data_IF_464350162427
#
_entry.id   IF_464350162427
#
_cell.length_a   1.000
_cell.length_b   1.000
_cell.length_c   1.000
_cell.angle_alpha   90.00
_cell.angle_beta   90.00
_cell.angle_gamma   90.00
#
_symmetry.space_group_name_H-M   'P 1'
#
loop_
_entity.id
_entity.type
_entity.pdbx_description
1 polymer ?
#
# COMPACT_ATOMS: atom_id res chain seq x y z
N UNK A 1 -8.58 -31.21 -15.17
CA UNK A 1 -8.96 -30.39 -14.08
C UNK A 1 -8.89 -28.74 -14.92
N UNK A 2 -9.67 -28.56 -15.95
CA UNK A 2 -9.06 -27.13 -16.40
C UNK A 2 -9.47 -26.13 -15.68
N UNK A 3 -8.67 -25.29 -15.39
CA UNK A 3 -8.76 -23.76 -14.74
C UNK A 3 -9.27 -23.20 -15.77
N UNK A 4 -10.57 -22.84 -16.22
CA UNK A 4 -11.54 -21.69 -16.45
C UNK A 4 -11.04 -20.67 -15.73
N UNK A 5 -10.18 -20.01 -16.49
CA UNK A 5 -9.81 -18.87 -16.58
C UNK A 5 -11.50 -17.65 -17.27
N UNK A 6 -11.78 -16.82 -16.13
CA UNK A 6 -13.11 -16.23 -15.72
C UNK A 6 -12.42 -14.95 -16.85
N UNK A 7 -12.93 -14.20 -17.29
CA UNK A 7 -12.64 -13.05 -18.15
C UNK A 7 -12.44 -12.57 -17.22
N UNK A 8 -11.99 -11.60 -16.06
CA UNK A 8 -11.91 -10.76 -15.32
C UNK A 8 -12.94 -9.22 -15.52
N UNK A 9 -14.04 -8.88 -14.99
CA UNK A 9 -14.45 -7.37 -15.55
C UNK A 9 -15.00 -6.77 -13.85
N UNK A 10 -14.85 -5.63 -13.54
CA UNK A 10 -14.74 -4.21 -15.14
C UNK A 10 -14.48 -2.86 -14.76
N UNK A 11 -13.95 -2.28 -12.92
CA UNK A 11 -13.61 -1.52 -12.85
C UNK A 11 -12.30 -1.34 -12.23
N UNK A 12 -11.80 -1.89 -10.95
CA UNK A 12 -10.61 -2.05 -10.37
C UNK A 12 -9.61 -2.17 -11.14
N UNK A 13 -9.75 -3.70 -12.12
CA UNK A 13 -8.55 -4.04 -12.64
C UNK A 13 -8.28 -3.37 -13.77
N UNK A 14 -9.27 -2.69 -14.27
CA UNK A 14 -9.09 -1.92 -15.49
C UNK A 14 -8.47 -0.14 -15.06
N UNK A 15 -8.36 0.00 -13.71
CA UNK A 15 -8.07 1.41 -13.51
C UNK A 15 -6.39 0.85 -12.98
N UNK A 16 -6.19 -0.65 -13.01
CA UNK A 16 -4.56 -0.79 -12.64
C UNK A 16 -4.20 -1.26 -14.36
N UNK A 17 -4.99 -1.74 -14.72
CA UNK A 17 -4.52 -1.98 -16.33
C UNK A 17 -4.32 -0.45 -16.74
N UNK A 18 -4.92 0.69 -17.10
CA UNK A 18 -4.60 1.80 -17.23
C UNK A 18 -3.56 2.65 -17.07
N UNK A 19 -3.35 2.63 -15.20
CA UNK A 19 -2.23 2.94 -14.76
C UNK A 19 -0.97 2.53 -14.88
N UNK A 20 -1.16 1.07 -15.28
CA UNK A 20 0.12 -0.08 -15.88
C UNK A 20 0.70 0.76 -16.92
N UNK A 21 -0.33 0.98 -17.72
CA UNK A 21 -0.06 0.86 -19.27
C UNK A 21 0.53 2.76 -19.51
N UNK A 22 0.27 3.49 -18.52
CA UNK A 22 0.68 4.80 -18.76
C UNK A 22 1.95 5.35 -18.01
N UNK A 23 2.38 4.10 -17.07
CA UNK A 23 3.75 4.12 -16.27
C UNK A 23 4.74 2.86 -17.06
N UNK A 24 4.71 2.29 -17.91
CA UNK A 24 5.37 1.19 -18.70
C UNK A 24 6.55 1.55 -18.95
N UNK A 25 6.78 2.84 -19.06
CA UNK A 25 8.07 4.10 -19.20
C UNK A 25 9.38 3.30 -18.40
N UNK A 26 9.02 3.22 -16.99
CA UNK A 26 10.08 2.42 -15.76
C UNK A 26 10.25 1.26 -16.14
N UNK A 27 11.70 0.51 -16.56
CA UNK A 27 12.06 -0.77 -16.32
C UNK A 27 12.37 -1.67 -15.26
N UNK A 28 11.75 -0.87 -13.94
CA UNK A 28 12.16 -1.28 -12.66
C UNK A 28 10.32 -2.19 -12.21
N UNK A 29 11.07 -3.31 -11.77
CA UNK A 29 10.18 -4.59 -11.23
C UNK A 29 9.67 -3.65 -9.92
N UNK A 30 8.45 -3.71 -10.23
CA UNK A 30 7.66 -2.95 -8.49
C UNK A 30 6.46 -3.60 -7.46
N UNK A 31 6.29 -3.65 -6.46
CA UNK A 31 5.77 -4.48 -5.31
C UNK A 31 4.53 -3.39 -4.81
N UNK A 32 3.57 -2.95 -5.94
CA UNK A 32 2.38 -2.13 -5.50
C UNK A 32 1.47 -2.71 -5.25
N UNK A 33 1.53 -3.62 -4.86
CA UNK A 33 -0.16 -4.57 -4.49
C UNK A 33 0.62 -5.88 -3.28
N UNK A 34 -0.82 -5.66 -2.08
CA UNK A 34 -0.25 -5.98 -1.04
C UNK A 34 -1.91 -6.62 -0.56
N UNK A 35 -1.68 -7.82 0.65
CA UNK A 35 -3.10 -7.74 0.86
C UNK A 35 -3.00 -7.62 3.05
N UNK A 36 -4.13 -6.90 3.21
CA UNK A 36 -4.66 -6.62 4.93
C UNK A 36 -5.42 -7.68 4.88
N UNK A 37 -5.43 -9.04 5.20
CA UNK A 37 -6.75 -9.53 5.68
C UNK A 37 -7.63 -10.13 4.51
N UNK A 38 -8.54 -9.51 4.06
CA UNK A 38 -9.39 -9.94 3.34
C UNK A 38 -9.53 -8.38 2.68
N UNK A 39 -8.79 -7.79 2.31
CA UNK A 39 -8.57 -6.53 1.44
C UNK A 39 -6.70 -6.31 0.68
N UNK A 40 -7.63 -6.50 -0.71
CA UNK A 40 -6.46 -6.28 -1.57
C UNK A 40 -6.36 -4.54 -1.61
N UNK A 41 -4.91 -4.32 -1.20
CA UNK A 41 -4.40 -3.12 -1.74
C UNK A 41 -3.86 -2.77 -2.56
N UNK A 42 -3.74 -1.90 -3.10
CA UNK A 42 -3.30 -1.66 -4.50
C UNK A 42 -2.65 -0.18 -4.31
N UNK A 43 -1.18 0.53 -4.97
CA UNK A 43 -0.60 1.73 -4.47
C UNK A 43 -0.71 2.32 -6.08
N UNK A 44 -1.89 3.36 -6.43
CA UNK A 44 -1.53 4.75 -7.27
C UNK A 44 -0.60 5.18 -7.63
N UNK A 45 0.52 5.29 -8.51
CA UNK A 45 1.57 5.90 -9.16
C UNK A 45 1.05 7.40 -9.34
N UNK A 46 -0.17 7.18 -10.02
CA UNK A 46 -0.83 8.28 -10.75
C UNK A 46 -1.46 9.36 -9.81
N UNK A 47 -2.35 8.90 -8.63
CA UNK A 47 -3.47 9.29 -7.84
C UNK A 47 -2.55 9.40 -6.95
N UNK A 48 -1.35 8.79 -6.29
CA UNK A 48 -0.25 8.82 -5.22
C UNK A 48 -1.96 8.53 -4.06
N UNK A 49 -1.97 7.16 -4.38
CA UNK A 49 -3.26 7.09 -3.20
C UNK A 49 -3.23 5.83 -2.91
N UNK A 50 -3.89 4.75 -2.34
CA UNK A 50 -4.58 3.45 -2.12
C UNK A 50 -5.59 3.31 -2.83
N UNK A 51 -6.28 2.32 -3.95
CA UNK A 51 -7.21 1.70 -4.08
C UNK A 51 -7.30 0.09 -3.11
N UNK A 52 -8.84 0.29 -2.72
CA UNK A 52 -8.71 -0.69 -1.76
C UNK A 52 -10.15 -1.59 -2.32
N UNK A 53 -9.93 -3.20 -2.34
CA UNK A 53 -11.24 -3.92 -2.41
C UNK A 53 -11.50 -5.03 -1.94
N UNK A 54 -12.74 -5.63 -1.26
CA UNK A 54 -12.49 -6.35 -0.31
C UNK A 54 -12.47 -7.82 -1.34
N UNK A 55 -11.85 -8.84 -1.11
CA UNK A 55 -11.38 -9.83 -1.83
C UNK A 55 -12.63 -10.68 -1.89
N UNK A 56 -13.72 -10.85 -0.87
CA UNK A 56 -14.97 -11.28 -1.10
C UNK A 56 -15.72 -11.18 -1.63
N UNK A 57 -15.71 -9.69 -1.81
CA UNK A 57 -16.89 -8.30 -2.83
C UNK A 57 -15.99 -8.81 -4.49
N UNK A 58 -14.83 -9.07 -4.87
CA UNK A 58 -14.03 -8.72 -5.82
C UNK A 58 -14.26 -10.56 -6.33
N UNK A 59 -14.39 -11.44 -5.79
CA UNK A 59 -15.13 -12.93 -5.82
C UNK A 59 -16.62 -12.91 -5.81
N UNK A 60 -17.31 -12.62 -5.49
CA UNK A 60 -18.53 -12.45 -5.97
C UNK A 60 -18.94 -11.86 -7.18
N UNK A 61 -18.51 -10.64 -7.49
CA UNK A 61 -18.57 -10.25 -8.77
C UNK A 61 -17.65 -11.21 -9.55
N UNK A 62 -17.20 -11.97 -9.90
CA UNK A 62 -16.71 -12.92 -10.78
C UNK A 62 -17.55 -14.31 -11.24
N UNK A 63 -18.73 -14.13 -9.79
CA UNK A 63 -19.91 -14.77 -9.92
C UNK A 63 -21.09 -14.38 -10.49
N UNK A 64 -20.75 -12.98 -11.04
CA UNK A 64 -22.18 -12.58 -11.82
C UNK A 64 -23.22 -12.00 -10.46
N UNK A 65 -23.00 -11.97 -9.28
CA UNK A 65 -23.98 -11.35 -8.43
C UNK A 65 -23.88 -10.14 -8.92
N UNK A 66 -24.73 -9.05 -9.18
CA UNK A 66 -24.95 -7.55 -9.55
C UNK A 66 -24.54 -6.50 -8.34
N UNK A 67 -24.05 -5.82 -8.43
CA UNK A 67 -23.65 -4.87 -7.07
C UNK A 67 -22.91 -3.59 -8.07
N UNK A 68 -23.10 -2.44 -7.97
CA UNK A 68 -22.22 -1.50 -8.93
C UNK A 68 -20.92 -1.22 -8.09
N UNK A 69 -19.52 -1.28 -8.40
CA UNK A 69 -18.24 -1.73 -8.11
C UNK A 69 -17.86 -0.23 -7.16
N UNK A 70 -17.56 -0.63 -6.21
CA UNK A 70 -17.04 0.38 -5.26
C UNK A 70 -15.94 -0.11 -4.06
N UNK A 71 -14.68 -0.28 -5.34
CA UNK A 71 -13.19 0.25 -4.91
C UNK A 71 -12.98 1.29 -3.60
N UNK A 72 -12.12 1.44 -2.45
CA UNK A 72 -12.17 2.30 -1.99
C UNK A 72 -11.19 3.40 -2.21
N UNK A 73 -11.08 4.40 -2.31
CA UNK A 73 -10.08 5.04 -2.53
C UNK A 73 -9.72 5.78 -1.04
N UNK A 74 -8.13 5.29 -0.31
CA UNK A 74 -7.76 5.70 0.68
C UNK A 74 -6.59 6.93 -0.03
N UNK A 75 -6.73 7.63 0.28
CA UNK A 75 -6.03 9.52 0.22
C UNK A 75 -4.89 9.48 0.94
N UNK A 76 -3.80 9.67 0.66
CA UNK A 76 -2.77 9.95 1.92
C UNK A 76 -3.29 11.28 2.60
N UNK A 77 -2.98 11.85 3.25
CA UNK A 77 -2.42 13.49 3.96
C UNK A 77 -1.42 14.36 2.79
N UNK A 78 -0.13 13.80 2.85
CA UNK A 78 0.33 14.35 1.92
C UNK A 78 0.89 13.03 0.42
N UNK A 79 1.52 13.67 -0.45
CA UNK A 79 2.23 12.58 -1.66
C UNK A 79 3.19 12.49 -1.17
N UNK A 80 3.83 11.29 -1.53
CA UNK A 80 4.90 10.82 -1.49
C UNK A 80 6.22 11.65 -2.10
N UNK A 81 7.46 12.25 -1.55
CA UNK A 81 7.89 13.10 -2.62
C UNK A 81 9.17 12.26 -2.80
N UNK A 82 8.84 10.83 -3.30
CA UNK A 82 9.31 9.29 -3.81
C UNK A 82 8.75 8.86 -4.53
N UNK A 83 9.34 8.16 -5.44
CA UNK A 83 9.15 6.95 -6.35
C UNK A 83 8.37 6.01 -6.00
N UNK A 84 7.08 5.33 -5.58
CA UNK A 84 6.84 4.24 -4.85
C UNK A 84 7.42 3.42 -5.27
N UNK A 85 8.43 1.83 -4.86
CA UNK A 85 8.23 1.08 -5.68
C UNK A 85 7.80 -0.41 -4.97
N UNK A 86 7.28 0.15 -3.48
CA UNK A 86 6.67 -1.09 -2.74
C UNK A 86 5.70 -0.67 -1.65
N UNK A 87 4.78 -1.40 -1.95
CA UNK A 87 3.98 -1.83 -0.62
C UNK A 87 3.75 -2.78 0.16
N UNK A 88 3.67 -2.40 1.86
CA UNK A 88 3.45 -3.46 2.78
C UNK A 88 2.87 -3.13 3.82
N UNK A 89 1.70 -4.04 3.80
CA UNK A 89 0.75 -4.11 4.97
C UNK A 89 1.56 -4.54 6.63
N UNK A 90 1.13 -4.04 7.84
CA UNK A 90 1.83 -4.48 8.97
C UNK A 90 1.39 -5.85 9.41
N UNK A 91 1.66 -6.11 10.42
CA UNK A 91 1.05 -7.41 11.16
C UNK A 91 -0.10 -7.01 11.46
N UNK A 92 -0.53 -6.01 12.48
CA UNK A 92 -1.81 -5.90 13.00
C UNK A 92 -2.49 -5.67 11.65
N UNK A 93 -2.39 -4.87 10.55
CA UNK A 93 -3.23 -4.07 9.35
C UNK A 93 -3.55 -2.77 10.02
N UNK A 94 -2.86 -2.00 11.16
CA UNK A 94 -3.81 -0.87 11.15
C UNK A 94 -2.82 -0.01 10.30
N UNK A 95 -1.49 -0.25 9.64
CA UNK A 95 -0.70 0.53 8.83
C UNK A 95 0.07 -0.11 7.38
N UNK A 96 0.20 0.44 6.99
CA UNK A 96 0.92 0.46 5.64
C UNK A 96 1.96 0.84 5.41
N UNK A 97 3.22 0.10 5.03
CA UNK A 97 4.43 1.09 4.45
C UNK A 97 4.47 0.95 2.91
N UNK A 98 4.94 1.97 2.39
CA UNK A 98 5.34 2.55 0.85
C UNK A 98 6.53 3.32 1.19
N UNK A 99 7.42 2.42 0.09
CA UNK A 99 8.61 2.76 0.09
C UNK A 99 9.01 2.52 -1.04
N UNK A 100 10.62 3.76 -1.38
CA UNK A 100 10.95 3.58 -3.04
C UNK A 100 12.61 3.42 -2.58
N UNK A 101 13.60 4.01 -3.29
CA UNK A 101 14.72 4.11 -3.57
C UNK A 101 15.32 4.87 -2.06
N UNK A 102 15.03 5.98 -2.50
CA UNK A 102 14.96 7.66 -1.85
C UNK A 102 14.29 7.37 -0.55
N UNK A 103 13.03 6.97 -0.56
CA UNK A 103 11.80 7.35 1.12
C UNK A 103 11.40 6.54 1.51
N UNK A 104 10.79 6.77 2.39
CA UNK A 104 9.68 5.24 3.46
C UNK A 104 8.40 6.51 3.76
N UNK A 105 7.33 5.85 3.68
CA UNK A 105 6.25 6.33 3.78
C UNK A 105 5.14 5.52 4.33
N UNK A 106 4.82 5.84 5.79
CA UNK A 106 3.63 4.98 6.95
C UNK A 106 2.39 6.18 6.51
N UNK A 107 1.75 5.06 6.57
CA UNK A 107 0.33 5.60 6.36
C UNK A 107 -0.67 4.45 7.48
N UNK A 108 -1.37 5.47 8.48
CA UNK A 108 -2.35 4.59 9.01
C UNK A 108 -3.48 4.06 8.14
N UNK A 109 -3.73 3.24 8.27
CA UNK A 109 -4.97 2.34 7.21
C UNK A 109 -6.12 3.11 8.35
N UNK A 110 -7.26 3.07 7.93
CA UNK A 110 -8.89 3.00 8.41
C UNK A 110 -8.97 2.08 9.48
N UNK A 111 -10.23 1.95 10.65
CA UNK A 111 -10.61 0.50 11.07
C UNK A 111 -11.76 0.01 10.20
N UNK A 112 -11.72 -1.34 9.89
CA UNK A 112 -12.37 -1.76 9.44
C UNK A 112 -13.70 -2.45 10.30
N UNK A 113 -15.03 -2.04 9.74
CA UNK A 113 -16.40 -2.43 10.20
C UNK A 113 -17.33 -1.84 8.69
N UNK A 114 -18.51 -2.61 8.90
CA UNK A 114 -19.43 -2.54 8.19
C UNK A 114 -19.54 -4.12 7.51
N UNK A 115 -20.35 -3.86 6.37
CA UNK A 115 -20.52 -5.11 5.46
C UNK A 115 -19.42 -5.28 4.58
N UNK A 116 -18.92 -6.67 4.68
CA UNK A 116 -17.79 -7.35 3.70
C UNK A 116 -16.45 -7.15 4.85
N UNK A 117 -16.59 -6.50 5.56
CA UNK A 117 -14.76 -5.82 6.45
C UNK A 117 -14.47 -4.63 5.75
N UNK A 118 -15.00 -4.08 4.87
CA UNK A 118 -14.60 -2.66 4.19
C UNK A 118 -13.89 -1.72 5.50
N UNK A 119 -13.46 -0.53 4.74
CA UNK A 119 -12.47 0.56 5.85
C UNK A 119 -13.77 1.38 5.52
N UNK A 120 -13.90 2.12 7.04
CA UNK A 120 -15.11 3.20 7.73
C UNK A 120 -16.37 2.30 7.09
N UNK A 121 -16.98 1.39 7.34
CA UNK A 121 -18.11 1.19 7.00
C UNK A 121 -18.43 1.27 5.27
N UNK A 122 -17.63 1.17 4.31
CA UNK A 122 -17.53 1.19 2.80
C UNK A 122 -18.29 2.76 2.10
N UNK A 123 -17.13 3.79 3.07
CA UNK A 123 -17.28 4.93 2.16
C UNK A 123 -16.19 4.91 1.18
N UNK A 124 -16.33 5.71 0.38
CA UNK A 124 -15.92 5.53 -1.35
C UNK A 124 -14.71 6.19 -1.14
N UNK A 125 -14.03 7.23 -1.12
CA UNK A 125 -13.07 7.82 -0.66
C UNK A 125 -13.29 8.04 0.91
N UNK A 126 -11.55 7.56 1.82
CA UNK A 126 -11.37 8.00 2.61
C UNK A 126 -9.72 8.34 3.05
N UNK A 127 -9.49 9.29 4.07
CA UNK A 127 -8.07 10.01 4.26
C UNK A 127 -7.78 9.29 5.23
N UNK A 128 -6.44 8.79 4.83
CA UNK A 128 -5.47 8.20 6.09
C UNK A 128 -4.12 9.69 6.07
N UNK A 129 -3.70 9.21 7.04
CA UNK A 129 -2.98 9.96 7.80
C UNK A 129 -0.98 9.09 7.21
N UNK A 130 -0.54 10.06 6.49
CA UNK A 130 0.76 10.10 6.37
C UNK A 130 1.62 10.66 7.19
N UNK A 131 2.69 9.35 7.38
CA UNK A 131 4.18 10.05 7.79
C UNK A 131 5.37 9.74 6.99
N UNK A 132 6.03 10.69 6.79
CA UNK A 132 7.63 9.90 6.06
C UNK A 132 8.48 9.74 7.24
N UNK A 133 9.44 8.82 7.19
CA UNK A 133 10.41 8.06 7.67
C UNK A 133 11.29 9.14 7.58
N UNK A 134 12.05 9.48 8.93
CA UNK A 134 13.52 9.77 8.98
C UNK A 134 13.72 11.12 7.36
N UNK A 135 12.80 11.31 7.00
CA UNK A 135 13.09 12.23 5.69
C UNK A 135 14.18 13.02 5.56
N UNK A 136 14.99 13.69 6.70
CA UNK A 136 16.04 14.56 6.64
C UNK A 136 17.13 13.23 6.51
N UNK A 137 16.92 12.00 6.95
CA UNK A 137 18.12 11.70 6.88
C UNK A 137 18.74 11.29 5.54
N UNK A 138 17.67 10.74 4.53
CA UNK A 138 17.55 10.08 3.14
C UNK A 138 17.95 11.41 2.46
N UNK A 139 17.38 12.82 2.53
CA UNK A 139 17.52 14.21 2.21
C UNK A 139 19.47 14.37 2.27
N UNK A 140 19.78 13.97 3.22
CA UNK A 140 21.02 14.59 3.49
C UNK A 140 22.08 13.10 3.14
N UNK A 141 21.69 12.25 2.68
CA UNK A 141 22.46 10.85 2.37
C UNK A 141 22.34 10.72 1.18
N UNK A 142 21.85 11.55 0.25
CA UNK A 142 21.53 11.23 -1.32
C UNK A 142 21.97 10.13 -2.06
N UNK A 143 23.42 9.50 -1.52
CA UNK A 143 23.76 8.91 -1.96
C UNK A 143 23.52 6.79 -1.62
N UNK A 144 22.91 7.13 -0.61
CA UNK A 144 22.40 6.25 0.06
C UNK A 144 20.71 5.62 -0.15
N UNK A 145 20.78 4.26 -0.93
CA UNK A 145 19.49 3.72 -1.49
C UNK A 145 18.53 2.96 -0.66
N UNK A 146 17.78 2.75 -0.43
CA UNK A 146 16.71 1.45 0.39
C UNK A 146 16.58 0.97 -0.72
N UNK A 147 16.97 -0.82 -0.56
CA UNK A 147 16.73 -1.74 -0.80
C UNK A 147 15.71 -2.48 -1.17
N UNK A 148 15.13 -2.60 1.13
CA UNK A 148 14.21 -3.35 0.81
C UNK A 148 13.96 -2.56 2.25
N UNK A 149 12.28 -2.72 2.81
CA UNK A 149 11.95 -2.28 3.56
C UNK A 149 10.38 -3.64 4.67
N UNK A 150 10.68 -4.03 5.66
CA UNK A 150 10.09 -4.98 6.22
C UNK A 150 9.47 -4.88 7.68
N UNK A 151 8.51 -4.70 8.03
CA UNK A 151 7.63 -4.73 9.07
C UNK A 151 8.50 -5.92 10.32
N UNK A 152 9.01 -5.30 11.52
CA UNK A 152 10.23 -6.28 12.26
C UNK A 152 9.02 -6.87 12.84
N UNK A 153 8.24 -8.42 12.91
CA UNK A 153 7.93 -9.19 13.28
C UNK A 153 8.06 -9.16 14.82
N UNK A 154 8.91 -9.18 15.77
CA UNK A 154 9.00 -9.06 17.19
C UNK A 154 8.49 -7.63 17.60
N UNK A 155 8.01 -6.23 16.76
CA UNK A 155 7.58 -5.03 17.52
C UNK A 155 6.70 -5.07 17.86
N UNK A 156 6.24 -4.43 19.55
CA UNK A 156 5.26 -4.45 19.76
C UNK A 156 3.93 -3.42 18.86
N UNK A 157 3.04 -3.52 18.76
CA UNK A 157 2.04 -2.83 18.07
C UNK A 157 2.53 -2.77 16.54
N UNK A 158 3.44 -2.96 15.98
CA UNK A 158 4.01 -2.80 15.02
C UNK A 158 5.22 -1.65 14.43
N UNK A 159 5.46 -0.99 16.20
CA UNK A 159 6.18 0.19 15.97
C UNK A 159 7.79 0.03 15.48
N UNK A 160 8.38 -0.61 14.78
CA UNK A 160 9.55 -0.93 13.98
C UNK A 160 9.68 -1.69 12.72
N UNK A 161 10.57 -0.92 12.03
CA UNK A 161 11.06 -1.16 10.38
C UNK A 161 12.05 -1.61 10.54
N UNK A 162 12.30 -2.57 9.74
CA UNK A 162 13.48 -2.94 9.13
C UNK A 162 14.09 -2.51 7.73
N UNK A 163 15.26 -1.95 7.71
CA UNK A 163 15.53 -1.12 6.30
C UNK A 163 17.08 -1.91 5.93
N UNK A 164 17.12 -2.29 4.96
CA UNK A 164 18.44 -3.08 4.14
C UNK A 164 18.81 -1.66 3.25
N UNK A 165 19.95 -1.20 3.56
CA UNK A 165 20.79 0.19 2.72
C UNK A 165 21.49 -0.32 1.56
N UNK A 166 21.85 -0.38 0.46
CA UNK A 166 23.36 -0.08 -0.04
C UNK A 166 24.37 0.10 0.27
N UNK A 167 24.45 0.52 1.35
CA UNK A 167 26.12 0.55 2.31
C UNK A 167 25.83 -0.77 2.86
N UNK A 168 25.56 -1.78 2.41
CA UNK A 168 25.18 -3.05 3.39
C UNK A 168 24.97 -3.28 4.58
N UNK A 169 23.84 -2.34 4.95
CA UNK A 169 23.42 -2.26 6.59
C UNK A 169 22.28 -2.69 6.97
N UNK A 170 21.64 -3.44 7.65
CA UNK A 170 20.69 -3.04 8.78
C UNK A 170 20.10 -2.47 9.16
N UNK A 171 18.99 -1.31 8.90
CA UNK A 171 18.52 -0.72 9.81
C UNK A 171 17.64 -1.00 10.75
N UNK A 172 17.23 -1.06 12.38
CA UNK A 172 16.49 -0.87 12.80
C UNK A 172 15.65 0.81 13.02
N UNK A 173 14.52 1.16 12.65
CA UNK A 173 13.91 2.35 13.14
C UNK A 173 12.34 1.73 13.33
N UNK A 174 12.53 2.76 14.96
CA UNK A 174 11.60 3.08 15.56
C UNK A 174 10.56 4.22 14.99
N UNK A 175 9.48 3.69 14.06
CA UNK A 175 8.24 4.71 13.63
C UNK A 175 7.59 5.44 14.63
N UNK A 176 7.25 4.52 15.53
CA UNK A 176 6.14 5.50 16.60
C UNK A 176 6.59 6.40 17.47
N UNK A 177 7.89 6.93 17.07
CA UNK A 177 8.76 8.21 17.91
C UNK A 177 8.11 9.19 16.78
N UNK A 178 7.74 8.68 15.76
CA UNK A 178 6.94 9.73 14.19
C UNK A 178 5.21 9.53 14.59
N UNK A 179 4.62 9.78 15.54
CA UNK A 179 3.74 9.79 15.87
C UNK A 179 3.37 11.12 16.95
N UNK A 180 4.02 11.23 17.72
CA UNK A 180 4.16 12.27 19.05
C UNK A 180 3.64 13.38 18.23
N UNK A 181 3.56 14.07 17.01
CA UNK A 181 3.48 15.52 16.73
C UNK A 181 2.04 15.67 16.00
#
# INVERSE_FOLDING_TARGET
MACSYHKPCKSFLKEIQSEIQETTSNESIKDLLTVNNDILLYWSEIQKCIYSISVSKFMQELTNKLGDDEYQVLRTSHSPLFDVSSIKCSITGYHALVYGEHGIGLIELPRKWGEAGNYEGGKAVIHCKMSLVDESYYVHHSSLKIIQCHWYSGSPNDGHIVVLTNDNSIRLIMWSKYMQT
#
